data_IF_314658637323
#
_entry.id   IF_314658637323
#
_cell.length_a   1.000
_cell.length_b   1.000
_cell.length_c   1.000
_cell.angle_alpha   90.00
_cell.angle_beta   90.00
_cell.angle_gamma   90.00
#
_symmetry.space_group_name_H-M   'P 1'
#
loop_
_entity.id
_entity.type
_entity.pdbx_description
1 polymer ?
#
# COMPACT_ATOMS: atom_id res chain seq x y z
N UNK A 1 -4.79 -26.41 -4.37
CA UNK A 1 -4.19 -26.59 -5.51
C UNK A 1 -5.54 -26.15 -6.99
N UNK A 2 -6.12 -26.99 -7.33
CA UNK A 2 -7.47 -27.39 -8.48
C UNK A 2 -8.79 -25.62 -8.24
N UNK A 3 -8.94 -26.36 -7.17
CA UNK A 3 -9.93 -25.44 -7.14
C UNK A 3 -9.19 -24.00 -6.94
N UNK A 4 -7.92 -23.65 -5.76
CA UNK A 4 -7.40 -22.30 -6.10
C UNK A 4 -7.21 -21.99 -7.59
N UNK A 5 -6.38 -22.83 -8.15
CA UNK A 5 -6.21 -22.22 -9.55
C UNK A 5 -7.16 -21.99 -10.32
N UNK A 6 -8.51 -22.41 -10.62
CA UNK A 6 -9.49 -22.01 -11.29
C UNK A 6 -10.11 -20.80 -10.39
N UNK A 7 -10.35 -20.76 -8.98
CA UNK A 7 -10.69 -19.26 -8.16
C UNK A 7 -9.49 -18.32 -8.50
N UNK A 8 -8.62 -18.07 -8.71
CA UNK A 8 -7.66 -17.00 -9.44
C UNK A 8 -8.30 -16.89 -11.13
N UNK A 9 -8.14 -17.69 -11.86
CA UNK A 9 -8.26 -17.45 -13.47
C UNK A 9 -9.57 -16.59 -13.38
N UNK A 10 -10.84 -17.34 -12.18
CA UNK A 10 -12.33 -16.83 -12.66
C UNK A 10 -11.83 -15.10 -11.91
N UNK A 11 -11.06 -14.68 -11.38
CA UNK A 11 -11.07 -13.51 -10.69
C UNK A 11 -10.43 -12.55 -11.69
N UNK A 12 -8.94 -13.15 -12.33
CA UNK A 12 -8.95 -12.48 -13.14
C UNK A 12 -9.68 -11.73 -14.52
N UNK A 13 -10.82 -12.95 -14.90
CA UNK A 13 -12.04 -12.91 -15.79
C UNK A 13 -12.75 -11.76 -15.35
N UNK A 14 -13.36 -12.12 -13.97
CA UNK A 14 -14.03 -10.85 -13.43
C UNK A 14 -13.46 -9.55 -13.36
N UNK A 15 -12.42 -9.19 -13.07
CA UNK A 15 -11.48 -7.67 -12.52
C UNK A 15 -11.09 -7.22 -14.27
N UNK A 16 -11.21 -7.91 -15.26
CA UNK A 16 -11.00 -7.88 -16.62
C UNK A 16 -12.07 -6.88 -17.08
N UNK A 17 -13.81 -7.91 -16.91
CA UNK A 17 -14.37 -7.56 -17.41
C UNK A 17 -15.38 -6.30 -16.65
N UNK A 18 -14.56 -5.77 -15.95
CA UNK A 18 -15.24 -5.08 -14.63
C UNK A 18 -15.03 -3.63 -15.32
N UNK A 19 -13.98 -3.66 -15.90
CA UNK A 19 -13.50 -2.60 -16.52
C UNK A 19 -14.72 -1.31 -17.46
N UNK A 20 -14.82 -2.57 -18.56
CA UNK A 20 -15.97 -1.97 -19.07
C UNK A 20 -17.36 -1.90 -19.17
N UNK A 21 -18.13 -1.78 -17.44
CA UNK A 21 -19.40 -1.96 -16.95
C UNK A 21 -18.97 -0.72 -16.78
N UNK A 22 -20.90 -0.46 -15.66
CA UNK A 22 -21.26 0.76 -15.28
C UNK A 22 -20.37 0.42 -13.97
N UNK A 23 -20.32 1.83 -12.90
CA UNK A 23 -19.68 2.01 -11.46
C UNK A 23 -20.36 1.00 -10.42
N UNK A 24 -21.43 0.85 -10.34
CA UNK A 24 -22.48 0.29 -9.74
C UNK A 24 -22.33 -1.11 -9.90
N UNK A 25 -21.55 -2.15 -11.37
CA UNK A 25 -21.53 -3.15 -11.82
C UNK A 25 -19.74 -3.40 -11.37
N UNK A 26 -18.73 -2.06 -11.42
CA UNK A 26 -17.73 -2.52 -11.39
C UNK A 26 -17.36 -2.63 -9.75
N UNK A 27 -18.05 -2.18 -8.53
CA UNK A 27 -17.92 -2.27 -7.40
C UNK A 27 -18.96 -3.63 -7.12
N UNK A 28 -19.42 -4.03 -7.72
CA UNK A 28 -20.43 -5.48 -7.73
C UNK A 28 -18.72 -6.67 -7.72
N UNK A 29 -18.38 -6.12 -9.11
CA UNK A 29 -17.81 -7.19 -9.39
C UNK A 29 -16.42 -7.60 -8.84
N UNK A 30 -15.42 -5.96 -8.70
CA UNK A 30 -14.74 -6.09 -7.61
C UNK A 30 -14.38 -7.17 -6.39
N UNK A 31 -15.78 -6.05 -5.87
CA UNK A 31 -15.91 -7.44 -4.09
C UNK A 31 -16.08 -8.59 -4.58
N UNK A 32 -16.97 -9.15 -5.61
CA UNK A 32 -16.90 -10.43 -6.10
C UNK A 32 -15.91 -11.23 -5.70
N UNK A 33 -14.54 -10.46 -6.65
CA UNK A 33 -13.43 -10.66 -6.96
C UNK A 33 -12.61 -10.92 -5.56
N UNK A 34 -12.69 -9.84 -4.43
CA UNK A 34 -12.36 -9.80 -3.07
C UNK A 34 -13.27 -10.84 -2.47
N UNK A 35 -14.53 -11.44 -2.55
CA UNK A 35 -14.55 -12.27 -1.74
C UNK A 35 -14.53 -13.89 -1.99
N UNK A 36 -14.32 -14.07 -3.71
CA UNK A 36 -13.71 -14.88 -3.97
C UNK A 36 -12.14 -15.24 -3.97
N UNK A 37 -11.08 -14.50 -4.06
CA UNK A 37 -9.78 -14.27 -3.02
C UNK A 37 -9.85 -14.70 -1.77
N UNK A 38 -10.90 -13.92 -0.94
CA UNK A 38 -11.01 -14.33 0.54
C UNK A 38 -11.69 -15.93 0.89
N UNK A 39 -12.28 -16.53 -0.12
CA UNK A 39 -12.97 -17.91 -0.26
C UNK A 39 -11.74 -19.42 0.45
N UNK A 40 -10.61 -18.85 -0.77
CA UNK A 40 -9.40 -19.81 -1.08
C UNK A 40 -8.43 -19.42 0.21
N UNK A 41 -8.57 -17.88 1.06
CA UNK A 41 -7.37 -17.61 1.81
C UNK A 41 -7.52 -17.81 3.50
N UNK A 42 -9.13 -17.81 3.68
CA UNK A 42 -9.62 -17.33 4.85
C UNK A 42 -9.84 -18.77 5.54
N UNK A 43 -9.34 -18.84 7.15
CA UNK A 43 -9.26 -20.31 7.77
C UNK A 43 -10.81 -20.49 7.65
N UNK A 44 -11.65 -21.86 7.92
CA UNK A 44 -12.55 -22.54 8.16
C UNK A 44 -13.46 -21.94 8.79
N UNK A 45 -13.04 -21.51 10.01
CA UNK A 45 -13.73 -20.54 11.28
C UNK A 45 -13.91 -19.13 10.57
N UNK A 46 -13.29 -18.68 10.49
CA UNK A 46 -13.43 -17.26 10.19
C UNK A 46 -14.45 -17.03 8.71
N UNK A 47 -15.25 -15.72 9.31
CA UNK A 47 -15.84 -15.19 8.33
C UNK A 47 -15.26 -14.94 7.40
N UNK A 48 -15.85 -14.74 6.17
CA UNK A 48 -15.19 -13.66 4.91
C UNK A 48 -15.35 -12.38 5.18
N UNK A 49 -16.11 -11.90 5.40
CA UNK A 49 -15.91 -10.32 5.69
C UNK A 49 -15.03 -10.01 6.60
N UNK A 50 -14.76 -10.73 7.68
CA UNK A 50 -13.39 -10.68 8.64
C UNK A 50 -12.29 -10.55 8.13
N UNK A 51 -11.96 -11.89 7.45
CA UNK A 51 -10.84 -11.80 7.02
C UNK A 51 -10.37 -10.91 5.91
N UNK A 52 -11.74 -10.67 4.93
CA UNK A 52 -11.45 -9.12 4.22
C UNK A 52 -10.95 -7.95 4.96
N UNK A 53 -11.55 -7.66 5.81
CA UNK A 53 -11.40 -6.00 6.37
C UNK A 53 -9.97 -6.52 7.24
N UNK A 54 -9.51 -7.45 7.81
CA UNK A 54 -8.37 -8.02 9.21
C UNK A 54 -6.86 -8.09 7.89
N UNK A 55 -7.36 -8.44 6.74
CA UNK A 55 -6.14 -8.97 5.95
C UNK A 55 -5.41 -7.69 5.04
N UNK A 56 -6.85 -7.03 4.56
CA UNK A 56 -6.43 -6.13 3.44
C UNK A 56 -5.86 -5.08 4.33
N UNK A 57 -6.77 -4.61 5.49
CA UNK A 57 -6.14 -3.70 6.46
C UNK A 57 -5.25 -3.44 6.80
N UNK A 58 -4.20 -5.36 7.08
CA UNK A 58 -3.00 -5.87 7.00
C UNK A 58 -1.67 -5.12 6.58
N UNK A 59 -2.12 -5.33 5.22
CA UNK A 59 -1.23 -5.45 4.10
C UNK A 59 -0.98 -4.11 3.83
N UNK A 60 -2.50 -3.33 3.63
CA UNK A 60 -1.57 -1.54 3.96
C UNK A 60 -1.25 -1.18 5.22
N UNK A 61 -1.29 -1.22 6.31
CA UNK A 61 -0.63 -1.08 7.56
C UNK A 61 1.20 -1.63 7.08
N UNK A 62 1.05 -2.91 6.41
CA UNK A 62 2.57 -2.96 6.50
C UNK A 62 3.14 -2.62 5.01
N UNK A 63 2.51 -2.38 4.47
CA UNK A 63 2.60 -1.24 3.18
C UNK A 63 3.40 0.02 3.47
N UNK A 64 2.14 0.81 4.80
CA UNK A 64 2.54 2.13 4.94
C UNK A 64 4.17 2.39 5.80
N UNK A 65 4.57 1.38 6.29
CA UNK A 65 6.01 1.45 7.05
C UNK A 65 7.19 2.26 5.67
N UNK A 66 6.80 1.92 4.19
CA UNK A 66 7.90 2.02 2.90
C UNK A 66 6.63 3.19 2.66
N UNK A 67 5.66 4.01 3.19
CA UNK A 67 5.31 5.50 2.16
C UNK A 67 5.85 6.22 2.00
N UNK A 68 6.04 6.93 3.48
CA UNK A 68 7.31 8.06 3.42
C UNK A 68 8.52 7.72 2.64
N UNK A 69 9.23 7.02 2.80
CA UNK A 69 10.60 6.98 2.07
C UNK A 69 10.70 6.53 0.20
N UNK A 70 9.33 5.80 -0.15
CA UNK A 70 8.96 6.20 -1.83
C UNK A 70 8.64 7.56 -2.15
N UNK A 71 7.66 8.14 -1.26
CA UNK A 71 7.23 9.52 -1.55
C UNK A 71 8.25 10.85 -1.38
N UNK A 72 9.19 10.56 -0.06
CA UNK A 72 10.49 11.45 -0.78
C UNK A 72 11.26 11.12 -1.76
N UNK A 73 11.77 9.65 -1.87
CA UNK A 73 12.41 9.62 -3.44
C UNK A 73 11.90 10.17 -4.49
N UNK A 74 10.71 10.36 -4.52
CA UNK A 74 10.07 10.53 -5.98
C UNK A 74 10.44 12.01 -6.13
N UNK A 75 9.70 12.53 -4.52
CA UNK A 75 10.00 13.97 -4.56
C UNK A 75 11.11 14.62 -5.17
N UNK A 76 12.39 14.01 -4.41
CA UNK A 76 13.72 13.98 -5.16
C UNK A 76 14.07 14.02 -6.50
N UNK A 77 13.52 12.98 -6.97
CA UNK A 77 13.41 12.63 -8.37
C UNK A 77 13.14 13.73 -9.27
N UNK A 78 11.85 14.35 -9.04
CA UNK A 78 10.87 15.19 -9.66
C UNK A 78 11.91 16.70 -9.36
N UNK A 79 12.47 17.26 -8.18
CA UNK A 79 13.34 17.99 -8.20
C UNK A 79 14.71 18.02 -8.55
N UNK A 80 15.23 16.87 -8.83
CA UNK A 80 16.26 16.56 -9.80
C UNK A 80 16.15 16.56 -10.73
N UNK A 81 15.49 17.27 -11.63
CA UNK A 81 15.05 17.00 -13.37
C UNK A 81 14.97 18.61 -13.40
N UNK A 82 15.74 18.51 -14.97
CA UNK A 82 16.13 20.01 -15.53
C UNK A 82 14.54 21.24 -15.28
N UNK A 83 13.30 20.64 -15.34
CA UNK A 83 12.38 21.31 -15.10
C UNK A 83 12.87 22.43 -14.17
N UNK A 84 13.64 21.99 -12.79
CA UNK A 84 14.15 22.46 -11.56
C UNK A 84 15.49 23.29 -11.70
N UNK A 85 16.43 23.09 -12.80
CA UNK A 85 17.01 23.63 -12.94
C UNK A 85 17.86 25.00 -12.12
N UNK A 86 16.87 25.71 -12.59
CA UNK A 86 16.57 27.29 -12.48
C UNK A 86 15.66 27.88 -11.06
N UNK A 87 15.37 26.76 -10.06
CA UNK A 87 14.95 26.99 -8.52
C UNK A 87 16.25 26.89 -7.79
N UNK A 88 16.75 28.14 -7.51
CA UNK A 88 18.02 28.44 -6.79
C UNK A 88 17.78 28.04 -5.11
N UNK A 89 16.15 27.77 -4.24
CA UNK A 89 16.11 27.13 -3.51
C UNK A 89 16.38 25.35 -3.73
N UNK A 90 16.93 24.62 -5.00
CA UNK A 90 17.16 23.63 -4.73
C UNK A 90 18.50 23.14 -5.18
N UNK A 91 19.45 22.47 -4.73
CA UNK A 91 20.93 22.76 -5.28
C UNK A 91 20.94 20.86 -4.43
N UNK A 92 20.20 20.00 -5.50
CA UNK A 92 20.43 18.35 -4.82
C UNK A 92 21.93 17.89 -6.06
N UNK A 93 23.07 17.40 -5.42
CA UNK A 93 24.35 17.29 -6.26
C UNK A 93 24.13 16.22 -7.03
N UNK A 94 24.97 16.06 -8.30
CA UNK A 94 24.85 15.04 -9.01
C UNK A 94 25.31 13.86 -8.44
N UNK A 95 26.71 13.86 -7.48
CA UNK A 95 27.07 12.77 -7.15
C UNK A 95 25.96 12.29 -5.98
N UNK A 96 25.68 13.13 -5.18
CA UNK A 96 24.30 12.24 -4.25
C UNK A 96 23.13 11.64 -5.10
N UNK A 97 22.70 12.38 -6.64
CA UNK A 97 21.26 12.02 -7.23
C UNK A 97 21.82 10.29 -8.05
N UNK A 98 23.04 10.16 -8.14
CA UNK A 98 24.08 8.72 -8.84
C UNK A 98 24.24 7.90 -7.75
N UNK A 99 24.47 8.09 -6.49
CA UNK A 99 25.09 6.94 -5.23
C UNK A 99 23.56 6.49 -4.56
N UNK A 100 23.03 7.53 -4.69
CA UNK A 100 21.17 6.97 -3.89
C UNK A 100 20.12 6.49 -5.70
N UNK A 101 20.47 6.04 -6.59
CA UNK A 101 19.99 5.63 -7.45
C UNK A 101 18.77 6.49 -8.31
N UNK A 102 18.92 7.71 -8.36
CA UNK A 102 17.93 8.64 -9.01
C UNK A 102 17.96 8.29 -10.20
N UNK A 103 19.42 8.09 -11.23
CA UNK A 103 19.17 8.02 -12.15
C UNK A 103 18.74 7.27 -13.20
N UNK A 104 19.36 6.12 -12.28
CA UNK A 104 18.95 4.22 -12.33
C UNK A 104 17.89 4.50 -13.01
N UNK A 105 16.39 5.03 -11.69
CA UNK A 105 15.34 4.82 -11.17
C UNK A 105 14.05 5.23 -12.49
N UNK A 106 15.13 5.96 -13.40
CA UNK A 106 14.86 6.62 -15.02
C UNK A 106 14.32 5.48 -16.12
N UNK A 107 14.84 4.74 -15.86
CA UNK A 107 14.98 3.42 -16.63
C UNK A 107 13.68 2.44 -16.16
N UNK A 108 12.74 2.10 -17.61
CA UNK A 108 11.74 1.58 -17.06
C UNK A 108 11.80 0.00 -16.56
N UNK A 109 13.25 -0.54 -16.80
CA UNK A 109 13.41 -2.13 -16.31
C UNK A 109 13.55 -1.95 -14.80
N UNK A 110 14.22 -0.45 -14.84
CA UNK A 110 15.11 -0.33 -13.29
C UNK A 110 14.18 -0.84 -11.83
N UNK A 111 15.06 -1.68 -11.44
CA UNK A 111 15.02 -1.95 -9.72
C UNK A 111 15.82 -1.44 -8.85
N UNK A 112 15.72 -0.28 -7.74
CA UNK A 112 16.50 0.59 -7.15
C UNK A 112 16.09 0.56 -5.50
N UNK A 113 17.24 -0.33 -4.99
CA UNK A 113 16.91 -0.27 -3.26
C UNK A 113 17.16 0.64 -3.03
N UNK A 114 16.24 1.16 -1.86
CA UNK A 114 16.02 2.54 -1.23
C UNK A 114 16.93 3.03 -0.20
N UNK A 115 17.85 1.52 0.41
CA UNK A 115 18.63 1.87 1.36
C UNK A 115 19.76 2.93 1.32
N UNK A 116 20.30 3.06 0.27
CA UNK A 116 21.14 4.30 0.12
C UNK A 116 20.73 5.34 0.54
N UNK A 117 19.51 5.44 -0.28
CA UNK A 117 18.75 7.10 -0.12
C UNK A 117 17.95 7.11 1.19
N UNK A 118 17.48 6.23 2.22
CA UNK A 118 17.50 6.13 3.69
C UNK A 118 18.19 6.54 4.28
N UNK A 119 19.52 6.13 4.22
CA UNK A 119 20.48 6.56 4.83
C UNK A 119 21.23 7.63 4.46
N UNK A 120 20.97 8.29 3.39
CA UNK A 120 21.24 9.57 2.99
C UNK A 120 20.02 10.72 3.32
N UNK A 121 18.90 10.22 3.42
CA UNK A 121 17.87 11.35 3.67
C UNK A 121 18.32 12.69 4.48
N UNK A 122 18.80 12.74 5.27
CA UNK A 122 18.85 13.71 6.03
C UNK A 122 19.73 14.64 5.09
N UNK A 123 20.62 14.13 4.74
CA UNK A 123 21.23 15.51 3.72
C UNK A 123 20.91 16.27 2.83
N UNK A 124 19.73 15.58 2.63
CA UNK A 124 18.65 16.23 1.34
C UNK A 124 18.28 17.98 2.39
N UNK A 125 18.30 18.15 3.78
CA UNK A 125 17.71 19.42 4.00
C UNK A 125 19.29 20.56 3.91
N UNK A 126 20.33 20.12 3.34
CA UNK A 126 21.44 21.15 2.76
C UNK A 126 21.32 21.56 1.52
N UNK A 127 20.43 20.88 0.61
CA UNK A 127 20.36 20.77 -0.40
C UNK A 127 18.81 21.55 -1.01
N UNK A 128 18.20 22.05 0.16
CA UNK A 128 17.27 22.83 -0.58
C UNK A 128 16.86 23.73 0.72
N UNK A 129 16.07 24.91 0.13
CA UNK A 129 15.42 26.39 0.79
C UNK A 129 14.34 26.03 0.50
N UNK A 130 13.26 25.46 -0.08
CA UNK A 130 12.26 25.12 -0.75
C UNK A 130 11.02 24.44 0.37
N UNK A 131 10.15 25.08 1.29
CA UNK A 131 9.64 25.13 2.38
C UNK A 131 8.61 23.50 2.12
N UNK A 132 7.84 23.20 0.89
CA UNK A 132 7.36 22.06 0.73
C UNK A 132 7.99 20.86 0.59
N UNK A 133 9.46 20.76 0.24
CA UNK A 133 10.50 20.28 0.33
C UNK A 133 10.82 19.80 1.72
N UNK A 134 11.10 20.89 2.43
CA UNK A 134 11.89 20.60 3.81
C UNK A 134 10.79 20.27 4.90
N UNK A 135 9.40 20.16 4.44
CA UNK A 135 8.48 19.72 5.41
C UNK A 135 8.35 18.63 4.76
N UNK A 136 8.27 17.96 3.55
CA UNK A 136 8.25 16.10 3.30
C UNK A 136 9.85 15.40 3.20
N UNK A 137 10.72 15.95 3.74
CA UNK A 137 12.27 15.74 4.21
C UNK A 137 11.73 15.37 6.06
N UNK A 138 11.21 16.36 6.69
CA UNK A 138 11.01 16.32 8.06
C UNK A 138 10.15 15.32 8.43
N UNK A 139 8.88 15.43 7.61
CA UNK A 139 7.49 14.16 7.98
C UNK A 139 8.09 12.78 7.86
N UNK A 140 9.06 12.64 6.93
CA UNK A 140 9.83 11.56 6.34
C UNK A 140 10.85 10.65 7.42
N UNK A 141 11.89 12.03 8.31
CA UNK A 141 12.37 11.83 9.38
C UNK A 141 12.10 10.94 10.60
N UNK A 142 10.75 12.39 10.61
CA UNK A 142 9.86 11.91 12.11
C UNK A 142 9.36 10.52 11.94
N UNK A 143 8.60 10.06 10.98
CA UNK A 143 8.10 9.19 10.64
C UNK A 143 9.46 7.58 11.27
N UNK A 144 10.29 7.86 10.25
CA UNK A 144 11.53 6.59 11.06
C UNK A 144 12.23 6.94 12.21
N UNK A 145 11.83 8.27 12.97
CA UNK A 145 13.30 8.38 13.94
C UNK A 145 11.83 8.14 15.52
N UNK A 146 10.79 9.08 15.04
CA UNK A 146 9.83 8.69 15.92
C UNK A 146 8.61 7.50 16.33
N UNK A 147 8.87 6.45 17.06
CA UNK A 147 8.06 5.01 16.79
C UNK A 147 6.36 5.38 17.02
N UNK A 148 6.44 6.67 18.20
CA UNK A 148 4.76 7.09 18.26
C UNK A 148 4.53 7.51 17.20
N UNK A 149 5.28 8.43 16.43
CA UNK A 149 4.48 9.57 15.37
C UNK A 149 4.31 8.25 14.22
N UNK A 150 5.19 7.09 13.94
CA UNK A 150 5.19 6.01 13.27
C UNK A 150 3.70 5.41 13.51
N UNK A 151 3.40 4.85 14.72
CA UNK A 151 2.23 3.85 15.48
C UNK A 151 1.03 4.61 14.85
N UNK A 152 0.99 5.89 14.99
CA UNK A 152 -0.01 6.63 15.13
C UNK A 152 -0.34 6.73 13.57
N UNK A 153 0.58 7.08 12.99
CA UNK A 153 0.19 7.10 10.91
C UNK A 153 -0.26 5.38 10.45
N UNK A 154 0.26 4.34 11.28
CA UNK A 154 -0.09 2.95 10.49
C UNK A 154 -1.51 2.87 10.98
N UNK A 155 -1.06 3.08 12.05
CA UNK A 155 -2.68 3.04 12.95
C UNK A 155 -4.27 3.67 12.11
N UNK A 156 -4.02 4.72 12.27
CA UNK A 156 -4.85 5.64 11.08
C UNK A 156 -4.82 5.09 9.51
N UNK A 157 -4.07 4.55 8.82
CA UNK A 157 -4.05 3.94 7.64
C UNK A 157 -4.85 2.50 7.94
N UNK A 158 -4.26 2.28 8.54
CA UNK A 158 -4.90 0.67 9.05
C UNK A 158 -6.79 0.68 9.80
N UNK A 159 -7.10 1.96 10.13
CA UNK A 159 -8.96 2.01 10.32
C UNK A 159 -9.24 2.76 9.03
N UNK A 160 -8.81 3.38 8.74
CA UNK A 160 -9.12 4.15 6.96
C UNK A 160 -9.60 3.10 6.11
N UNK A 161 -8.78 2.66 6.27
CA UNK A 161 -8.67 1.15 4.98
C UNK A 161 -10.40 0.08 5.75
N UNK A 162 -10.18 0.13 7.19
CA UNK A 162 -11.39 -1.03 7.84
C UNK A 162 -12.41 0.20 7.62
N UNK A 163 -12.34 1.28 7.78
CA UNK A 163 -13.69 1.98 7.52
C UNK A 163 -14.57 1.92 6.12
N UNK A 164 -13.44 2.00 5.08
CA UNK A 164 -13.52 2.09 3.28
C UNK A 164 -13.82 0.82 3.18
N UNK A 165 -13.60 -0.64 3.81
CA UNK A 165 -14.44 -1.80 3.78
C UNK A 165 -15.65 -1.79 4.40
N UNK A 166 -16.24 -1.34 4.99
CA UNK A 166 -17.41 -1.23 5.78
C UNK A 166 -18.41 -0.65 4.75
N UNK A 167 -18.09 0.96 4.48
CA UNK A 167 -18.69 1.38 3.18
C UNK A 167 -18.74 1.21 2.14
N UNK A 168 -17.61 0.08 1.61
CA UNK A 168 -17.97 -0.45 -0.43
C UNK A 168 -18.96 -1.98 0.26
N UNK A 169 -19.03 -2.69 1.83
CA UNK A 169 -19.90 -3.44 1.93
C UNK A 169 -21.14 -3.06 1.72
N UNK A 170 -21.87 -1.71 2.73
CA UNK A 170 -22.66 -1.33 2.82
C UNK A 170 -23.23 -0.97 1.12
N UNK A 171 -22.59 -0.33 0.64
CA UNK A 171 -22.96 0.42 -0.60
C UNK A 171 -23.18 -0.80 -1.73
N UNK A 172 -22.51 -1.87 -1.82
CA UNK A 172 -22.53 -2.88 -2.40
C UNK A 172 -24.03 -3.59 -2.27
N UNK A 173 -24.21 -3.81 -1.11
CA UNK A 173 -25.82 -4.00 -0.18
C UNK A 173 -26.88 -3.47 -0.99
N UNK A 174 -26.87 -2.33 -0.23
CA UNK A 174 -27.37 -1.47 -1.30
C UNK A 174 -27.66 -0.99 -2.82
N UNK A 175 -26.60 -1.22 -3.41
CA UNK A 175 -27.18 -1.56 -5.13
C UNK A 175 -27.87 -3.04 -5.26
N UNK A 176 -27.54 -4.71 -4.36
CA UNK A 176 -27.98 -5.53 -4.84
C UNK A 176 -29.42 -5.24 -4.31
N UNK A 177 -29.85 -4.50 -3.26
CA UNK A 177 -31.25 -4.71 -2.91
C UNK A 177 -32.04 -3.47 -3.58
N UNK A 178 -31.31 -2.75 -4.35
CA UNK A 178 -32.06 -1.69 -5.14
C UNK A 178 -32.48 -0.59 -4.97
N UNK A 179 -31.23 -0.06 -3.41
CA UNK A 179 -31.87 0.95 -2.54
C UNK A 179 -31.15 1.98 -2.82
N UNK A 180 -31.54 3.33 -1.94
CA UNK A 180 -30.72 4.06 -2.52
C UNK A 180 -29.19 4.41 -2.19
N UNK A 181 -28.25 5.00 -3.44
CA UNK A 181 -26.90 5.21 -3.29
C UNK A 181 -26.39 6.63 -4.66
N UNK A 182 -25.48 6.93 -3.55
CA UNK A 182 -25.13 8.82 -3.74
C UNK A 182 -23.79 7.98 -4.71
N UNK A 183 -24.91 8.35 -5.97
CA UNK A 183 -24.13 8.23 -7.09
C UNK A 183 -22.68 8.91 -7.78
N UNK A 184 -22.49 9.98 -6.91
CA UNK A 184 -21.10 10.53 -6.41
C UNK A 184 -20.16 10.01 -5.55
N UNK A 185 -20.69 9.11 -4.70
CA UNK A 185 -19.73 8.45 -3.76
C UNK A 185 -19.27 6.82 -4.96
N UNK A 186 -20.08 6.54 -5.63
CA UNK A 186 -20.09 5.55 -5.93
C UNK A 186 -18.06 5.30 -7.29
N UNK A 187 -18.15 5.89 -7.78
CA UNK A 187 -16.90 5.97 -8.41
C UNK A 187 -15.59 5.77 -7.61
N UNK A 188 -15.30 6.86 -5.88
CA UNK A 188 -14.67 6.16 -5.33
C UNK A 188 -14.13 5.33 -4.55
N UNK A 189 -15.31 4.77 -4.60
CA UNK A 189 -15.89 3.48 -3.60
C UNK A 189 -14.80 2.31 -4.79
N UNK A 190 -15.63 2.40 -5.98
CA UNK A 190 -15.18 1.51 -7.01
C UNK A 190 -13.75 1.54 -7.22
N UNK A 191 -12.79 2.61 -6.94
CA UNK A 191 -11.32 2.64 -7.18
C UNK A 191 -10.50 2.50 -6.28
N UNK A 192 -11.30 2.24 -4.93
CA UNK A 192 -10.96 1.45 -3.45
C UNK A 192 -10.89 0.06 -4.11
N UNK A 193 -12.13 -0.39 -4.32
CA UNK A 193 -12.68 -1.81 -4.35
C UNK A 193 -11.87 -2.27 -4.97
N UNK A 194 -11.21 -1.98 -6.15
CA UNK A 194 -10.30 -2.04 -7.10
C UNK A 194 -9.00 -2.18 -6.77
N UNK A 195 -8.48 -1.38 -6.08
CA UNK A 195 -7.18 -1.35 -5.60
C UNK A 195 -6.91 -2.21 -4.12
N UNK A 196 -7.97 -2.67 -3.64
CA UNK A 196 -8.32 -3.59 -2.57
C UNK A 196 -8.57 -4.98 -3.00
N UNK A 197 -9.47 -5.20 -4.29
CA UNK A 197 -8.76 -6.43 -5.29
C UNK A 197 -7.54 -6.99 -5.77
N UNK A 198 -6.91 -6.36 -6.64
CA UNK A 198 -5.72 -6.33 -6.53
C UNK A 198 -4.28 -6.55 -5.27
N UNK A 199 -4.83 -5.86 -4.74
CA UNK A 199 -3.59 -5.92 -3.25
C UNK A 199 -3.85 -7.03 -3.08
N UNK A 200 -4.95 -8.03 -2.68
CA UNK A 200 -5.22 -9.14 -2.37
C UNK A 200 -4.82 -10.20 -3.47
N UNK A 201 -4.85 -10.07 -4.32
CA UNK A 201 -4.63 -10.69 -5.27
C UNK A 201 -3.14 -10.87 -5.78
N UNK A 202 -2.20 -9.91 -5.90
CA UNK A 202 -0.90 -9.77 -5.97
C UNK A 202 -0.48 -10.22 -4.61
N UNK A 203 -1.13 -9.94 -3.44
CA UNK A 203 -0.32 -10.86 -2.03
C UNK A 203 -0.36 -12.55 -2.50
N UNK A 204 -1.50 -12.84 -2.94
CA UNK A 204 -1.76 -14.21 -2.96
C UNK A 204 -0.99 -15.24 -4.04
N UNK A 205 -0.41 -14.02 -5.15
CA UNK A 205 0.70 -14.62 -6.24
C UNK A 205 1.73 -13.92 -5.68
N UNK A 206 2.41 -13.43 -4.79
CA UNK A 206 3.59 -13.58 -4.24
C UNK A 206 4.11 -14.36 -3.04
N UNK A 207 2.93 -14.78 -2.59
CA UNK A 207 2.88 -16.42 -1.56
C UNK A 207 3.10 -17.57 -2.79
N UNK A 208 2.27 -17.81 -3.31
CA UNK A 208 2.98 -18.66 -4.84
C UNK A 208 4.28 -18.81 -5.25
N UNK A 209 4.73 -17.42 -5.65
CA UNK A 209 5.75 -17.33 -6.69
C UNK A 209 7.00 -17.33 -5.17
N UNK A 210 6.77 -17.54 -4.00
CA UNK A 210 7.88 -17.79 -3.23
C UNK A 210 8.17 -19.07 -2.55
N UNK A 211 6.72 -20.06 -3.14
CA UNK A 211 7.07 -21.44 -2.98
C UNK A 211 6.12 -21.67 -1.60
N UNK A 212 5.30 -20.49 -1.14
CA UNK A 212 4.58 -21.28 -0.07
C UNK A 212 3.33 -21.75 -0.21
N UNK A 213 2.69 -22.38 -0.35
CA UNK A 213 1.48 -23.04 -1.14
C UNK A 213 0.21 -23.36 -0.08
N UNK A 214 0.59 -22.71 1.19
CA UNK A 214 -0.63 -22.56 1.78
C UNK A 214 -0.90 -20.70 2.55
N UNK A 215 -1.88 -20.70 1.37
CA UNK A 215 -2.39 -19.57 1.90
C UNK A 215 -2.79 -19.20 3.33
N UNK A 216 -3.65 -19.52 4.23
CA UNK A 216 -4.28 -19.63 5.79
C UNK A 216 -3.33 -19.74 6.33
N UNK A 217 -2.52 -20.39 6.58
CA UNK A 217 -0.80 -20.23 7.33
C UNK A 217 -0.25 -18.61 6.88
N UNK A 218 -0.38 -18.59 5.61
CA UNK A 218 0.55 -17.36 5.03
C UNK A 218 -0.50 -15.94 5.87
N UNK A 219 -1.42 -16.15 5.82
CA UNK A 219 -2.49 -14.62 6.11
C UNK A 219 -2.03 -14.57 7.62
N UNK A 220 -1.93 -16.19 8.34
CA UNK A 220 -2.04 -15.80 9.74
C UNK A 220 -0.90 -15.28 10.15
N UNK A 221 0.33 -15.70 9.55
CA UNK A 221 1.81 -15.30 9.89
C UNK A 221 2.17 -13.67 9.73
N UNK A 222 1.28 -13.34 8.50
CA UNK A 222 1.23 -11.67 7.82
C UNK A 222 0.53 -10.78 9.03
N UNK A 223 -0.51 -11.33 9.40
CA UNK A 223 -1.10 -10.44 10.63
C UNK A 223 -0.45 -10.61 11.77
N UNK A 224 0.03 -11.97 12.38
CA UNK A 224 1.20 -12.07 13.12
C UNK A 224 2.38 -10.81 13.38
N UNK A 225 2.44 -10.74 12.11
CA UNK A 225 3.64 -9.58 11.77
C UNK A 225 3.49 -8.10 11.92
N UNK A 226 2.12 -7.76 11.13
CA UNK A 226 1.49 -6.71 11.89
C UNK A 226 1.22 -6.17 13.73
N UNK A 227 0.95 -7.32 13.91
CA UNK A 227 0.61 -7.12 15.28
C UNK A 227 1.81 -6.92 16.49
N UNK A 228 2.67 -7.78 15.73
CA UNK A 228 4.08 -7.40 15.86
C UNK A 228 5.13 -6.25 16.18
N UNK A 229 5.01 -6.22 14.97
CA UNK A 229 5.30 -4.51 14.48
C UNK A 229 5.14 -3.33 15.38
N UNK A 230 3.26 -3.49 15.61
CA UNK A 230 2.59 -2.38 16.60
C UNK A 230 3.23 -2.62 17.87
N UNK A 231 3.34 -3.87 18.19
CA UNK A 231 4.27 -3.43 19.48
C UNK A 231 5.46 -3.38 20.15
N UNK A 232 5.94 -3.84 18.90
CA UNK A 232 8.00 -3.13 18.67
C UNK A 232 7.67 -1.19 18.71
N UNK A 233 6.73 -0.88 18.01
CA UNK A 233 6.60 0.51 17.78
C UNK A 233 6.22 1.44 19.39
N UNK A 234 5.19 0.44 20.14
CA UNK A 234 4.28 0.81 21.13
C UNK A 234 5.65 0.32 22.54
N UNK A 235 6.52 -0.37 22.48
CA UNK A 235 7.58 -0.20 23.26
C UNK A 235 8.01 0.79 23.25
N UNK A 236 8.96 0.96 24.81
CA UNK A 236 9.37 2.26 25.40
C UNK A 236 10.72 2.45 24.59
N UNK A 237 11.45 1.85 24.17
CA UNK A 237 12.73 1.57 23.51
C UNK A 237 12.59 1.80 21.98
N UNK A 238 13.09 2.70 21.21
CA UNK A 238 13.22 2.78 20.22
C UNK A 238 13.37 1.46 18.99
N UNK A 239 12.46 1.62 17.87
CA UNK A 239 12.43 0.34 17.03
C UNK A 239 12.95 1.09 15.90
N UNK A 240 14.02 0.53 14.98
CA UNK A 240 14.38 0.91 13.80
C UNK A 240 13.25 0.60 12.35
N UNK A 241 12.25 1.59 12.02
CA UNK A 241 11.37 0.90 11.01
C UNK A 241 12.24 1.29 9.77
N UNK A 242 13.28 1.87 9.80
CA UNK A 242 13.87 1.95 8.29
C UNK A 242 14.39 0.75 7.58
N UNK A 243 14.92 0.44 6.56
CA UNK A 243 15.51 0.00 6.06
C UNK A 243 17.42 -0.34 6.30
N UNK A 244 17.36 -1.73 6.66
CA UNK A 244 18.40 -2.13 7.27
C UNK A 244 18.81 -3.01 5.82
N UNK A 245 19.98 -2.65 5.69
CA UNK A 245 21.19 -3.00 4.60
C UNK A 245 20.64 -3.33 3.06
#
# INVERSE_FOLDING_TARGET
MFYEANTILNVIDIMSKAQWQTEENKLLNYWIAIESLANISKTEKESKFHFIKESISNIYFLWEQYSPIHELFRATDIYSRSSFEKDEKINIPNDFQRDVGIYESRSEDSRVSLVKFYNRMEELKGYTTKEVFLEKIEDTIMFYKDNKNALTRLKEKRNEVKLTIDYIYKCRNQIVHNGYVDKNLVPYLVNFSEAYANSLFNRILEVYSDGEYNLQDYFTKELYDGIFLERKLANGNHYNLGLDK
#
